data_IF_576449229443
#
_entry.id   IF_576449229443
#
_cell.length_a   1.000
_cell.length_b   1.000
_cell.length_c   1.000
_cell.angle_alpha   90.00
_cell.angle_beta   90.00
_cell.angle_gamma   90.00
#
_symmetry.space_group_name_H-M   'P 1'
#
loop_
_entity.id
_entity.type
_entity.pdbx_description
1 polymer ?
#
# COMPACT_ATOMS: atom_id res chain seq x y z
N UNK A 1 61.77 -18.30 -18.09
CA UNK A 1 60.23 -17.57 -17.33
C UNK A 1 60.68 -18.29 -15.80
N UNK A 2 60.91 -17.60 -14.69
CA UNK A 2 61.33 -17.91 -13.78
C UNK A 2 59.89 -18.42 -12.86
N UNK A 3 59.47 -19.34 -12.56
CA UNK A 3 58.43 -20.08 -12.13
C UNK A 3 58.23 -20.03 -10.54
N UNK A 4 59.58 -19.55 -9.68
CA UNK A 4 59.35 -19.42 -8.64
C UNK A 4 58.97 -18.06 -8.04
N UNK A 5 58.03 -17.25 -7.33
CA UNK A 5 57.82 -16.51 -6.61
C UNK A 5 58.90 -15.31 -6.37
N UNK A 6 59.95 -16.48 -5.62
CA UNK A 6 60.86 -15.48 -4.62
C UNK A 6 62.43 -15.57 -5.44
N UNK A 7 62.63 -16.17 -6.59
CA UNK A 7 63.82 -16.35 -7.84
C UNK A 7 63.35 -14.78 -8.70
N UNK A 8 61.77 -14.63 -8.74
CA UNK A 8 61.55 -13.58 -9.46
C UNK A 8 61.86 -12.30 -8.74
N UNK A 9 61.38 -12.16 -7.65
CA UNK A 9 61.81 -11.11 -6.89
C UNK A 9 63.42 -10.69 -6.78
N UNK A 10 64.33 -12.03 -6.38
CA UNK A 10 65.27 -11.50 -6.11
C UNK A 10 65.70 -11.29 -7.88
N UNK A 11 65.55 -11.61 -8.66
CA UNK A 11 65.87 -10.73 -10.01
C UNK A 11 65.29 -9.45 -10.26
N UNK A 12 64.52 -9.25 -10.12
CA UNK A 12 63.61 -8.19 -10.04
C UNK A 12 64.92 -6.86 -9.29
N UNK A 13 64.97 -7.63 -7.70
CA UNK A 13 65.82 -6.27 -6.68
C UNK A 13 67.13 -6.51 -7.29
N UNK A 14 67.96 -7.47 -8.23
CA UNK A 14 69.02 -7.52 -9.16
C UNK A 14 69.52 -6.47 -10.08
N UNK A 15 67.96 -5.91 -10.52
CA UNK A 15 67.79 -4.46 -11.39
C UNK A 15 67.83 -3.10 -10.79
N UNK A 16 68.99 -2.66 -10.22
CA UNK A 16 69.14 -1.79 -9.08
C UNK A 16 68.22 -0.77 -9.16
N UNK A 17 68.13 -0.11 -10.65
CA UNK A 17 67.55 1.09 -11.26
C UNK A 17 65.81 0.87 -11.11
N UNK A 18 65.22 -0.37 -11.89
CA UNK A 18 63.88 -0.78 -12.57
C UNK A 18 63.46 -1.09 -10.54
N UNK A 19 64.71 -1.90 -10.17
CA UNK A 19 63.63 -1.93 -8.44
C UNK A 19 63.50 -0.94 -7.42
N UNK A 20 64.27 0.26 -7.81
CA UNK A 20 64.40 1.32 -7.32
C UNK A 20 62.62 2.38 -7.19
N UNK A 21 62.48 2.19 -8.62
CA UNK A 21 61.44 2.93 -9.42
C UNK A 21 60.13 2.33 -8.88
N UNK A 22 60.48 0.63 -8.84
CA UNK A 22 59.58 0.14 -8.72
C UNK A 22 58.84 -0.05 -6.95
N UNK A 23 60.02 -0.09 -6.50
CA UNK A 23 59.87 -0.10 -4.68
C UNK A 23 59.02 1.19 -4.53
N UNK A 24 59.85 2.34 -4.88
CA UNK A 24 59.66 3.61 -4.23
C UNK A 24 58.07 3.95 -5.11
N UNK A 25 57.86 3.64 -5.88
CA UNK A 25 56.57 4.63 -7.10
C UNK A 25 55.34 3.40 -7.68
N UNK A 26 55.68 2.17 -7.04
CA UNK A 26 54.80 1.28 -7.70
C UNK A 26 54.18 -0.08 -6.94
N UNK A 27 55.25 -0.77 -6.28
CA UNK A 27 54.85 -1.48 -5.43
C UNK A 27 54.08 -0.68 -3.92
N UNK A 28 54.38 -0.42 -3.01
CA UNK A 28 53.79 0.86 -2.38
C UNK A 28 51.93 0.84 -3.12
N UNK A 29 51.78 1.13 -3.90
CA UNK A 29 50.35 1.32 -4.27
C UNK A 29 49.67 -0.05 -4.78
N UNK A 30 50.85 -0.84 -4.77
CA UNK A 30 50.18 -2.45 -5.31
C UNK A 30 50.52 -3.18 -3.91
N UNK A 31 51.08 -2.81 -2.73
CA UNK A 31 50.49 -3.57 -1.63
C UNK A 31 49.56 -2.60 -0.70
N UNK A 32 48.68 -2.84 -0.93
CA UNK A 32 47.28 -2.48 -0.53
C UNK A 32 46.04 -3.78 0.27
N UNK A 33 46.42 -3.65 1.09
CA UNK A 33 45.14 -4.63 2.29
C UNK A 33 43.57 -4.20 2.05
N UNK A 34 42.97 -4.66 1.13
CA UNK A 34 41.68 -4.36 1.32
C UNK A 34 40.81 -5.11 2.19
N UNK A 35 40.41 -4.68 3.34
CA UNK A 35 39.66 -5.30 4.32
C UNK A 35 38.17 -4.62 3.72
N UNK A 36 37.39 -5.95 3.84
CA UNK A 36 35.76 -6.27 3.60
C UNK A 36 35.78 -6.81 5.07
N UNK A 37 34.51 -5.57 5.31
CA UNK A 37 34.15 -5.99 6.48
C UNK A 37 32.68 -6.14 6.41
N UNK A 38 32.41 -7.91 6.62
CA UNK A 38 30.91 -7.99 5.97
C UNK A 38 29.66 -8.06 7.61
N UNK A 39 29.02 -7.38 7.61
CA UNK A 39 28.01 -6.96 8.87
C UNK A 39 26.68 -7.30 8.30
N UNK A 40 26.08 -7.91 8.90
CA UNK A 40 24.51 -8.34 8.77
C UNK A 40 23.73 -7.41 9.60
N UNK A 41 22.97 -6.37 9.78
CA UNK A 41 22.23 -5.42 10.31
C UNK A 41 20.48 -6.58 11.09
N UNK A 42 21.17 -6.94 11.91
CA UNK A 42 19.94 -7.73 12.87
C UNK A 42 18.59 -6.69 12.97
N UNK A 43 17.63 -6.64 12.55
CA UNK A 43 16.36 -5.55 12.67
C UNK A 43 15.61 -5.92 13.75
N UNK A 44 15.17 -4.99 14.39
CA UNK A 44 14.53 -5.17 16.27
C UNK A 44 13.40 -6.04 15.94
N UNK A 45 13.00 -6.80 17.20
CA UNK A 45 11.76 -7.72 17.12
C UNK A 45 10.16 -6.59 17.38
N UNK A 46 8.98 -7.09 17.46
CA UNK A 46 7.94 -6.57 17.39
C UNK A 46 8.06 -5.58 18.75
N UNK A 47 8.26 -6.53 19.74
CA UNK A 47 8.19 -6.30 20.73
C UNK A 47 9.44 -5.30 21.46
N UNK A 48 9.99 -5.41 21.11
CA UNK A 48 11.51 -4.16 20.62
C UNK A 48 11.57 -3.18 20.34
N UNK A 49 10.87 -3.11 19.17
CA UNK A 49 10.10 -1.67 18.72
C UNK A 49 8.82 -1.12 19.29
N UNK A 50 7.73 -2.08 19.97
CA UNK A 50 6.97 -1.43 20.58
C UNK A 50 7.76 -0.79 22.06
N UNK A 51 8.55 -1.62 22.62
CA UNK A 51 9.27 -0.85 23.92
C UNK A 51 10.11 0.36 23.07
N UNK A 52 10.58 0.07 22.42
CA UNK A 52 11.36 1.67 22.33
C UNK A 52 10.55 2.76 21.99
N UNK A 53 9.43 2.27 21.29
CA UNK A 53 8.15 3.34 20.33
C UNK A 53 7.78 4.34 21.91
N UNK A 54 7.63 3.57 23.03
CA UNK A 54 7.20 3.80 24.12
C UNK A 54 8.35 4.46 25.10
N UNK A 55 9.64 3.80 24.98
CA UNK A 55 10.66 4.50 26.05
C UNK A 55 11.22 5.47 25.55
N UNK A 56 11.71 5.69 23.89
CA UNK A 56 12.71 6.79 23.30
C UNK A 56 12.20 6.42 21.50
N UNK A 57 11.40 7.28 20.89
CA UNK A 57 11.09 7.11 19.67
C UNK A 57 12.01 7.43 19.01
N UNK A 58 13.47 8.17 18.83
CA UNK A 58 14.15 9.12 18.31
C UNK A 58 14.99 8.03 18.01
N UNK A 59 14.98 7.02 18.69
CA UNK A 59 16.33 5.67 18.55
C UNK A 59 15.44 4.29 17.51
N UNK A 60 14.48 4.57 16.97
CA UNK A 60 13.62 3.96 16.13
C UNK A 60 14.36 4.75 14.73
N UNK A 61 14.48 3.82 13.64
CA UNK A 61 14.16 4.56 12.31
C UNK A 61 12.79 4.77 11.48
N UNK A 62 13.13 5.79 10.44
CA UNK A 62 11.62 5.94 9.77
C UNK A 62 10.58 4.44 9.67
N UNK A 63 11.31 3.52 8.89
CA UNK A 63 11.00 2.11 8.81
C UNK A 63 10.41 1.58 9.79
N UNK A 64 11.16 1.52 11.27
CA UNK A 64 10.49 0.82 12.41
C UNK A 64 9.13 1.68 12.49
N UNK A 65 9.64 2.94 12.65
CA UNK A 65 8.22 3.32 13.23
C UNK A 65 7.14 3.50 12.33
N UNK A 66 7.08 3.51 10.96
CA UNK A 66 6.23 3.30 10.02
C UNK A 66 5.55 2.04 10.20
N UNK A 67 6.32 0.53 10.74
CA UNK A 67 5.86 -0.70 10.83
C UNK A 67 5.48 -0.84 11.91
N UNK A 68 5.61 0.04 13.18
CA UNK A 68 5.38 0.03 14.56
C UNK A 68 3.42 0.44 14.83
N UNK A 69 3.42 1.04 13.52
CA UNK A 69 1.76 1.34 13.36
C UNK A 69 1.15 0.44 12.59
N UNK A 70 1.37 -0.95 12.00
CA UNK A 70 1.29 -1.99 11.85
C UNK A 70 0.50 -2.96 12.47
N UNK A 71 1.60 -2.99 13.98
CA UNK A 71 1.73 -3.26 14.73
C UNK A 71 0.09 -2.90 15.93
N UNK A 72 -0.21 -2.31 15.75
CA UNK A 72 -1.98 -1.87 16.45
C UNK A 72 -2.71 -1.89 15.73
N UNK A 73 -4.20 -2.20 16.06
CA UNK A 73 -5.09 -2.51 15.38
C UNK A 73 -6.34 -1.11 15.17
N UNK A 74 -6.28 -0.31 16.46
CA UNK A 74 -7.40 1.05 16.44
C UNK A 74 -6.48 1.90 15.10
N UNK A 75 -7.44 2.40 14.82
CA UNK A 75 -6.95 3.92 13.65
C UNK A 75 -6.31 4.70 14.24
N UNK A 76 -7.09 5.28 15.42
CA UNK A 76 -6.46 6.25 16.42
C UNK A 76 -5.38 6.22 16.74
N UNK A 77 -4.83 4.87 17.25
CA UNK A 77 -3.21 4.41 17.72
C UNK A 77 -2.66 4.68 16.31
N UNK A 78 -2.96 4.06 15.28
CA UNK A 78 -2.20 4.04 13.97
C UNK A 78 -1.75 5.94 13.40
N UNK A 79 -2.69 6.25 13.62
CA UNK A 79 -2.56 7.39 13.01
C UNK A 79 -1.93 8.51 14.13
N UNK A 80 -1.59 8.54 15.38
CA UNK A 80 -0.93 9.02 16.63
C UNK A 80 0.73 8.53 16.19
N UNK A 81 1.34 7.20 15.54
CA UNK A 81 2.38 6.73 15.46
C UNK A 81 2.61 7.42 13.92
N UNK A 82 1.73 7.54 13.26
CA UNK A 82 2.29 8.37 12.14
C UNK A 82 2.39 9.87 12.61
N UNK A 83 1.60 10.71 13.08
CA UNK A 83 2.00 11.85 13.32
C UNK A 83 3.10 11.47 14.09
N UNK A 84 3.65 10.91 14.68
CA UNK A 84 5.06 10.82 15.35
C UNK A 84 6.30 11.03 14.65
N UNK A 85 5.88 9.77 13.44
CA UNK A 85 6.56 9.53 12.42
C UNK A 85 6.78 11.08 11.54
N UNK A 86 5.65 12.08 11.56
CA UNK A 86 5.79 13.52 10.91
C UNK A 86 7.17 14.25 11.62
N UNK A 87 6.81 13.85 12.75
CA UNK A 87 7.52 15.11 13.39
C UNK A 87 9.27 14.65 13.25
N UNK A 88 9.50 13.41 14.00
CA UNK A 88 10.68 12.56 13.80
C UNK A 88 11.19 12.76 12.58
N UNK A 89 10.63 12.55 11.42
CA UNK A 89 11.14 12.30 9.91
C UNK A 89 10.56 13.47 8.76
N UNK A 90 10.30 14.64 9.32
CA UNK A 90 9.23 15.52 8.40
C UNK A 90 9.70 15.48 6.89
N UNK A 91 10.63 14.84 6.36
CA UNK A 91 10.87 15.33 4.70
C UNK A 91 10.67 13.73 4.21
N UNK A 92 10.16 12.51 5.02
CA UNK A 92 9.15 11.15 4.58
C UNK A 92 7.76 11.67 4.18
N UNK A 93 7.59 11.39 3.13
CA UNK A 93 6.22 11.36 2.26
C UNK A 93 5.13 10.58 3.10
N UNK A 94 5.57 9.09 3.43
CA UNK A 94 5.10 7.99 3.59
C UNK A 94 4.21 7.92 4.54
N UNK A 95 4.32 8.67 5.93
CA UNK A 95 3.52 8.55 7.07
C UNK A 95 2.65 9.71 6.67
N UNK A 96 2.76 11.32 6.26
CA UNK A 96 1.86 11.99 5.50
C UNK A 96 1.01 11.08 4.72
N UNK A 97 1.38 10.04 3.74
CA UNK A 97 0.17 9.89 3.32
C UNK A 97 -0.40 8.48 3.75
N UNK A 98 0.16 8.24 4.64
CA UNK A 98 -0.74 6.99 5.62
C UNK A 98 -1.13 7.67 6.71
N UNK A 99 -1.59 8.91 7.29
CA UNK A 99 -2.41 9.85 7.82
C UNK A 99 -3.80 9.73 6.67
N UNK A 100 -3.16 10.37 5.53
CA UNK A 100 -4.33 10.67 4.41
C UNK A 100 -5.25 9.74 4.13
N UNK A 101 -4.22 8.50 3.93
CA UNK A 101 -5.42 7.12 4.04
C UNK A 101 -6.56 6.54 4.61
N UNK A 102 -5.86 7.21 6.05
CA UNK A 102 -6.89 7.08 7.67
C UNK A 102 -7.38 7.88 7.80
N UNK A 103 -7.57 9.15 7.79
CA UNK A 103 -8.81 10.42 7.20
C UNK A 103 -9.59 10.27 6.53
N UNK A 104 -9.09 9.70 4.54
CA UNK A 104 -9.90 9.14 3.71
C UNK A 104 -11.31 8.47 4.54
N UNK A 105 -10.69 7.20 4.95
CA UNK A 105 -11.35 5.81 5.18
C UNK A 105 -12.49 6.32 6.18
N UNK A 106 -11.84 7.81 6.90
CA UNK A 106 -13.00 7.96 8.09
C UNK A 106 -14.15 9.04 7.75
N UNK A 107 -13.84 9.52 5.70
CA UNK A 107 -14.69 10.36 5.45
C UNK A 107 -14.09 11.92 5.58
N UNK A 108 -12.98 12.22 6.21
CA UNK A 108 -12.47 13.57 6.65
C UNK A 108 -11.48 13.94 5.46
N UNK A 109 -12.27 14.01 3.91
CA UNK A 109 -11.70 14.37 2.99
C UNK A 109 -10.52 15.79 3.03
N UNK A 110 -11.53 16.73 3.55
CA UNK A 110 -10.58 17.80 3.40
C UNK A 110 -9.24 17.80 4.54
N UNK A 111 -9.14 16.62 5.74
CA UNK A 111 -8.23 16.44 6.22
C UNK A 111 -7.39 15.63 5.18
N UNK A 112 -7.86 14.70 4.94
CA UNK A 112 -7.23 14.05 3.67
C UNK A 112 -6.03 14.17 2.51
N UNK A 113 -6.87 15.55 2.17
CA UNK A 113 -6.17 16.57 1.39
C UNK A 113 -4.97 17.29 1.63
N UNK A 114 -5.06 17.94 2.72
CA UNK A 114 -4.24 18.43 3.56
C UNK A 114 -2.78 17.28 3.74
N UNK A 115 -2.55 16.05 3.82
CA UNK A 115 -1.57 15.28 4.21
C UNK A 115 -1.27 15.22 3.09
N UNK A 116 -1.90 14.78 2.05
CA UNK A 116 -1.74 14.34 0.62
C UNK A 116 -1.23 15.57 0.51
N UNK A 117 -1.10 16.80 0.32
CA UNK A 117 0.13 17.92 0.15
C UNK A 117 1.15 18.04 0.69
N UNK A 118 0.93 17.67 2.29
CA UNK A 118 2.49 17.97 2.88
C UNK A 118 3.15 16.74 2.27
N UNK A 119 2.49 15.51 2.28
CA UNK A 119 3.39 14.12 1.88
C UNK A 119 4.19 14.42 0.13
N UNK A 120 3.06 15.74 -0.81
CA UNK A 120 3.63 16.05 -1.89
C UNK A 120 4.97 17.08 -1.88
N UNK A 121 5.15 17.58 -0.54
CA UNK A 121 5.87 18.86 -0.20
C UNK A 121 7.10 18.11 -0.18
N UNK A 122 7.40 16.71 0.72
CA UNK A 122 8.18 16.05 1.31
C UNK A 122 8.97 15.11 0.62
N UNK A 123 7.84 14.17 -0.73
CA UNK A 123 8.71 13.99 -2.17
C UNK A 123 7.46 13.96 -3.33
N UNK A 124 7.87 14.89 -4.03
CA UNK A 124 6.59 15.45 -5.51
C UNK A 124 6.60 14.00 -6.10
N UNK A 125 7.06 12.78 -5.92
CA UNK A 125 6.83 11.80 -7.01
C UNK A 125 5.99 10.64 -6.25
N UNK A 126 5.68 10.85 -4.93
CA UNK A 126 5.09 9.52 -4.12
C UNK A 126 3.46 9.18 -5.10
N UNK A 127 3.40 7.64 -5.68
CA UNK A 127 2.76 7.08 -6.26
C UNK A 127 1.68 7.07 -5.52
N UNK A 128 1.65 6.92 -4.32
CA UNK A 128 0.57 6.33 -3.49
C UNK A 128 -0.27 8.14 -3.15
N UNK A 129 0.70 8.50 -3.34
CA UNK A 129 0.20 10.44 -3.00
C UNK A 129 -1.00 10.30 -4.02
N UNK A 130 -0.73 10.38 -5.10
CA UNK A 130 -1.47 10.50 -6.61
C UNK A 130 -2.69 9.25 -6.66
N UNK A 131 -2.72 8.06 -6.36
CA UNK A 131 -3.62 7.02 -6.23
C UNK A 131 -4.67 7.89 -5.30
N UNK A 132 -4.10 8.75 -4.34
CA UNK A 132 -4.99 8.88 -3.23
C UNK A 132 -5.88 10.33 -3.66
N UNK A 133 -5.38 10.99 -4.33
CA UNK A 133 -5.99 12.17 -5.18
C UNK A 133 -6.44 11.51 -6.34
N UNK A 134 -6.55 10.85 -6.50
CA UNK A 134 -7.32 9.62 -8.14
C UNK A 134 -8.80 9.26 -7.39
N UNK A 135 -8.18 8.29 -6.39
CA UNK A 135 -9.45 8.19 -5.11
C UNK A 135 -11.01 9.15 -4.30
N UNK A 136 -9.99 10.58 -4.45
CA UNK A 136 -10.96 11.62 -3.85
C UNK A 136 -11.85 12.35 -4.90
N UNK A 137 -10.97 12.32 -6.12
CA UNK A 137 -11.39 12.51 -7.33
C UNK A 137 -12.76 11.73 -7.82
N UNK A 138 -12.52 10.44 -7.69
CA UNK A 138 -13.29 9.48 -7.76
C UNK A 138 -15.08 9.97 -7.17
N UNK A 139 -14.66 9.85 -5.56
CA UNK A 139 -15.78 10.14 -4.60
C UNK A 139 -16.44 11.65 -5.32
N UNK A 140 -15.78 12.18 -5.63
CA UNK A 140 -16.69 13.63 -6.45
C UNK A 140 -17.28 13.22 -7.55
N UNK A 141 -17.18 12.22 -8.39
CA UNK A 141 -17.41 11.88 -9.56
C UNK A 141 -16.68 12.58 -10.82
N UNK A 142 -15.79 13.13 -10.36
CA UNK A 142 -14.56 13.74 -11.32
C UNK A 142 -13.41 12.56 -12.09
N UNK A 143 -13.93 11.99 -12.94
CA UNK A 143 -13.52 11.03 -13.79
C UNK A 143 -12.34 11.98 -14.48
N UNK A 144 -12.24 12.86 -14.91
CA UNK A 144 -11.07 13.48 -15.31
C UNK A 144 -9.80 13.40 -14.94
N UNK A 145 -10.05 14.03 -13.46
CA UNK A 145 -9.31 14.54 -12.53
C UNK A 145 -8.42 13.20 -12.22
N UNK A 146 -9.33 12.19 -11.74
CA UNK A 146 -9.44 10.65 -11.65
C UNK A 146 -8.06 10.09 -11.98
N UNK A 147 -8.37 10.11 -13.64
CA UNK A 147 -7.86 9.82 -14.22
C UNK A 147 -6.24 10.08 -14.80
N UNK A 148 -6.29 11.31 -14.82
CA UNK A 148 -4.77 12.57 -14.43
C UNK A 148 -4.18 11.99 -13.44
N UNK A 149 -4.70 11.89 -11.84
CA UNK A 149 -4.18 11.46 -10.34
C UNK A 149 -3.33 9.62 -11.21
N UNK A 150 -4.52 9.03 -11.67
CA UNK A 150 -4.17 7.52 -11.35
C UNK A 150 -2.99 7.29 -12.68
N UNK A 151 -2.79 8.07 -13.35
CA UNK A 151 -1.78 7.63 -14.48
C UNK A 151 -0.50 7.87 -13.74
N UNK A 152 -0.20 8.90 -12.35
CA UNK A 152 1.02 8.99 -12.20
C UNK A 152 1.31 7.81 -10.94
N UNK A 153 0.22 7.01 -10.65
CA UNK A 153 0.63 6.31 -9.67
C UNK A 153 1.48 5.10 -9.74
N UNK A 154 1.76 4.56 -11.10
CA UNK A 154 2.38 3.52 -11.59
C UNK A 154 3.33 3.18 -10.14
N UNK A 155 3.55 2.06 -9.40
CA UNK A 155 4.20 1.32 -8.61
C UNK A 155 3.61 1.73 -7.24
N UNK A 156 2.25 2.38 -7.10
CA UNK A 156 1.62 2.87 -5.87
C UNK A 156 1.27 1.21 -5.08
N UNK A 157 1.34 1.12 -4.37
CA UNK A 157 0.91 -0.13 -3.60
C UNK A 157 -0.84 0.01 -3.66
N UNK A 158 -1.35 -0.54 -3.89
CA UNK A 158 -2.77 -1.10 -3.65
C UNK A 158 -3.45 -0.13 -5.24
N UNK A 159 -2.84 -0.15 -6.27
CA UNK A 159 -3.36 0.58 -7.42
C UNK A 159 -3.93 -0.27 -8.08
N UNK A 160 -4.20 -1.21 -7.95
CA UNK A 160 -4.87 -2.76 -8.78
C UNK A 160 -6.44 -2.43 -7.97
N UNK A 161 -6.39 -1.72 -6.81
CA UNK A 161 -7.57 -1.38 -6.45
C UNK A 161 -8.31 -0.33 -6.96
N UNK A 162 -7.32 0.84 -7.26
CA UNK A 162 -7.70 2.06 -7.53
C UNK A 162 -8.14 2.47 -9.30
N UNK A 163 -7.41 1.04 -9.82
CA UNK A 163 -7.80 1.12 -11.15
C UNK A 163 -9.32 0.69 -11.51
N UNK A 164 -9.18 -0.42 -10.40
CA UNK A 164 -10.80 -1.29 -10.56
C UNK A 164 -12.14 -0.31 -10.35
N UNK A 165 -11.78 0.69 -9.30
CA UNK A 165 -12.57 1.36 -8.93
C UNK A 165 -12.44 2.41 -9.96
N UNK A 166 -11.59 3.22 -10.89
CA UNK A 166 -11.74 4.07 -11.75
C UNK A 166 -12.51 3.22 -12.84
N UNK A 167 -12.50 2.05 -13.32
CA UNK A 167 -13.04 1.15 -14.74
C UNK A 167 -14.29 1.43 -14.02
N UNK A 168 -14.99 0.70 -13.01
CA UNK A 168 -16.37 0.57 -12.34
C UNK A 168 -16.91 1.74 -12.33
N UNK A 169 -16.29 3.54 -11.84
CA UNK A 169 -16.83 4.80 -11.74
C UNK A 169 -17.62 4.74 -13.55
N UNK A 170 -16.68 4.15 -14.59
CA UNK A 170 -16.41 4.25 -15.93
C UNK A 170 -17.61 3.49 -16.75
N UNK A 171 -17.83 2.81 -15.41
CA UNK A 171 -18.66 1.39 -16.29
C UNK A 171 -17.79 0.18 -17.12
N UNK A 172 -17.02 0.07 -16.82
CA UNK A 172 -15.86 -0.71 -17.68
C UNK A 172 -16.04 -2.05 -16.43
N UNK A 173 -17.27 -2.17 -16.60
CA UNK A 173 -16.91 -3.41 -15.47
C UNK A 173 -16.11 -4.90 -15.75
N UNK A 174 -16.17 -4.77 -17.11
CA UNK A 174 -15.00 -6.38 -17.47
C UNK A 174 -13.76 -5.86 -17.37
N UNK A 175 -12.93 -4.92 -17.04
CA UNK A 175 -11.99 -4.45 -16.91
C UNK A 175 -11.61 -4.14 -15.57
N UNK A 176 -12.75 -3.63 -14.98
CA UNK A 176 -12.37 -3.30 -13.17
C UNK A 176 -12.57 -4.58 -12.60
N UNK A 177 -12.96 -5.74 -13.44
CA UNK A 177 -13.14 -7.15 -12.42
C UNK A 177 -11.74 -7.85 -12.90
N UNK A 178 -11.09 -7.32 -13.96
CA UNK A 178 -9.13 -7.70 -14.12
C UNK A 178 -8.67 -7.20 -13.20
N UNK A 179 -8.75 -5.19 -12.77
CA UNK A 179 -8.17 -5.16 -12.37
C UNK A 179 -7.87 -4.94 -10.65
N UNK A 180 -9.42 -5.70 -10.57
CA UNK A 180 -9.77 -6.36 -8.87
C UNK A 180 -9.46 -7.47 -8.56
N UNK A 181 -8.57 -8.41 -10.15
CA UNK A 181 -7.53 -9.45 -9.20
C UNK A 181 -7.38 -9.80 -8.25
N UNK A 182 -7.43 -10.55 -7.41
CA UNK A 182 -6.93 -11.01 -6.29
C UNK A 182 -7.09 -10.19 -5.11
N UNK A 183 -8.48 -8.76 -5.13
CA UNK A 183 -8.70 -8.15 -4.25
C UNK A 183 -10.17 -8.53 -3.96
N UNK A 184 -10.17 -8.78 -2.33
CA UNK A 184 -11.65 -8.97 -1.69
C UNK A 184 -12.09 -7.44 -1.42
N UNK A 185 -12.47 -7.14 -1.97
CA UNK A 185 -13.48 -5.66 -1.63
C UNK A 185 -15.04 -5.78 -2.17
N UNK A 186 -15.88 -4.92 -1.66
CA UNK A 186 -16.74 -4.30 -1.90
C UNK A 186 -17.07 -3.74 -3.24
N UNK A 187 -15.88 -3.03 -3.47
CA UNK A 187 -16.26 -2.65 -4.71
C UNK A 187 -15.31 -4.07 -5.76
N UNK A 188 -14.77 -4.95 -5.78
CA UNK A 188 -14.59 -6.06 -6.35
C UNK A 188 -15.54 -6.80 -6.75
N UNK A 189 -16.53 -7.18 -5.32
CA UNK A 189 -17.41 -7.85 -5.97
C UNK A 189 -18.72 -7.08 -6.67
N UNK A 190 -18.82 -5.70 -6.10
CA UNK A 190 -19.77 -5.13 -7.16
C UNK A 190 -19.49 -5.00 -8.56
N UNK A 191 -18.56 -5.02 -8.74
CA UNK A 191 -17.63 -5.08 -10.35
C UNK A 191 -18.12 -6.76 -10.85
N UNK A 192 -17.49 -7.40 -10.23
CA UNK A 192 -17.91 -8.83 -10.60
C UNK A 192 -19.99 -9.04 -10.68
N UNK A 193 -20.36 -8.53 -9.66
CA UNK A 193 -22.28 -8.32 -10.19
C UNK A 193 -22.66 -8.05 -11.22
N UNK A 194 -21.88 -6.34 -11.39
CA UNK A 194 -22.65 -5.92 -12.66
C UNK A 194 -21.58 -5.90 -14.17
N UNK A 195 -20.76 -7.09 -14.08
CA UNK A 195 -20.29 -7.98 -14.80
C UNK A 195 -20.72 -9.43 -14.90
N UNK A 196 -21.88 -9.38 -14.05
CA UNK A 196 -22.66 -10.54 -14.31
C UNK A 196 -21.74 -12.29 -13.79
N UNK A 197 -20.69 -12.13 -13.13
CA UNK A 197 -20.11 -12.90 -12.89
C UNK A 197 -20.27 -13.53 -11.00
N UNK A 198 -21.49 -13.89 -11.14
CA UNK A 198 -22.07 -14.02 -9.85
C UNK A 198 -20.96 -15.15 -8.78
N UNK A 199 -20.58 -16.03 -9.53
CA UNK A 199 -19.86 -17.29 -8.87
C UNK A 199 -18.54 -16.46 -8.19
N UNK A 200 -17.77 -15.50 -9.02
CA UNK A 200 -16.23 -14.89 -8.43
C UNK A 200 -17.23 -13.98 -7.13
N UNK A 201 -18.37 -13.31 -7.59
CA UNK A 201 -19.12 -12.39 -6.45
C UNK A 201 -18.69 -12.94 -5.20
N UNK A 202 -19.85 -13.73 -5.29
CA UNK A 202 -20.20 -15.01 -3.95
C UNK A 202 -18.84 -15.37 -3.43
N UNK A 203 -17.64 -15.58 -3.78
CA UNK A 203 -16.54 -16.27 -3.24
C UNK A 203 -15.87 -14.71 -2.71
N UNK A 204 -15.96 -13.35 -3.73
CA UNK A 204 -15.24 -12.24 -2.84
C UNK A 204 -15.90 -11.62 -1.57
N UNK A 205 -17.34 -11.67 -1.68
CA UNK A 205 -17.76 -11.02 -0.73
C UNK A 205 -17.50 -12.11 0.72
N UNK A 206 -17.35 -13.46 0.66
CA UNK A 206 -17.13 -14.82 1.70
C UNK A 206 -15.89 -13.93 2.36
N UNK A 207 -14.79 -13.78 1.19
CA UNK A 207 -13.77 -13.21 2.33
C UNK A 207 -13.06 -11.89 2.37
N UNK A 208 -14.10 -11.11 2.06
CA UNK A 208 -14.26 -9.68 2.99
C UNK A 208 -13.30 -9.63 4.12
N UNK A 209 -12.82 -8.99 3.90
CA UNK A 209 -12.00 -8.84 5.71
C UNK A 209 -12.48 -8.24 6.97
N UNK A 210 -13.34 -7.16 6.62
CA UNK A 210 -14.02 -6.10 7.35
C UNK A 210 -15.42 -6.05 6.95
N UNK A 211 -16.27 -7.35 6.78
CA UNK A 211 -17.43 -6.85 6.24
C UNK A 211 -18.45 -5.84 6.80
N UNK A 212 -19.25 -5.28 6.32
CA UNK A 212 -19.96 -4.34 6.84
C UNK A 212 -21.51 -4.24 6.43
N UNK A 213 -21.89 -2.65 6.64
CA UNK A 213 -23.38 -3.05 6.04
C UNK A 213 -23.64 -3.15 4.28
N UNK A 214 -22.60 -2.56 3.84
CA UNK A 214 -22.25 -2.92 2.22
C UNK A 214 -22.07 -4.13 1.87
N UNK A 215 -21.29 -4.91 2.60
CA UNK A 215 -20.76 -6.23 2.15
C UNK A 215 -22.16 -6.98 2.63
N UNK A 216 -23.62 -7.00 3.33
CA UNK A 216 -24.66 -7.46 3.24
C UNK A 216 -25.64 -6.94 2.41
N UNK A 217 -25.42 -5.83 1.98
CA UNK A 217 -26.46 -5.09 1.15
C UNK A 217 -25.82 -6.38 -0.58
N UNK A 218 -24.67 -6.02 -0.36
CA UNK A 218 -24.27 -6.70 -1.88
C UNK A 218 -24.71 -8.09 -2.13
N UNK A 219 -24.50 -8.76 -0.92
CA UNK A 219 -25.09 -10.44 -1.21
C UNK A 219 -26.24 -10.05 -1.21
N UNK A 220 -27.60 -9.46 -0.68
CA UNK A 220 -28.98 -9.16 -0.78
C UNK A 220 -28.99 -9.30 -2.56
N UNK A 221 -28.19 -8.13 -3.26
CA UNK A 221 -28.34 -7.90 -4.52
C UNK A 221 -28.05 -9.07 -5.51
N UNK A 222 -26.80 -9.54 -5.14
CA UNK A 222 -26.09 -10.98 -5.60
C UNK A 222 -27.38 -11.83 -5.58
N UNK A 223 -27.93 -12.19 -4.74
CA UNK A 223 -29.17 -13.38 -3.80
C UNK A 223 -29.98 -13.00 -4.68
N UNK A 224 -30.84 -11.75 -5.27
CA UNK A 224 -31.98 -11.17 -5.93
C UNK A 224 -31.35 -11.68 -6.98
N UNK A 225 -30.33 -11.07 -8.27
CA UNK A 225 -29.84 -11.60 -9.49
C UNK A 225 -29.93 -12.62 -9.70
N UNK A 226 -30.00 -13.98 -8.46
CA UNK A 226 -29.66 -15.40 -8.57
C UNK A 226 -30.91 -16.23 -8.66
N UNK A 227 -31.71 -14.98 -8.41
CA UNK A 227 -33.07 -15.23 -8.03
C UNK A 227 -33.60 -16.26 -6.63
N UNK A 228 -32.59 -15.98 -5.39
CA UNK A 228 -32.63 -16.59 -4.37
C UNK A 228 -33.51 -15.27 -3.44
N UNK A 229 -34.63 -15.32 -3.43
CA UNK A 229 -35.68 -13.96 -2.42
C UNK A 229 -35.44 -13.92 -1.05
N UNK A 230 -35.04 -15.51 -1.08
CA UNK A 230 -34.88 -15.74 0.74
C UNK A 230 -34.24 -15.09 1.39
N UNK A 231 -32.83 -15.40 0.67
CA UNK A 231 -31.56 -15.08 1.24
C UNK A 231 -31.16 -13.78 1.27
N UNK A 232 -32.18 -13.37 -0.26
CA UNK A 232 -31.65 -11.63 -0.55
C UNK A 232 -32.43 -10.59 0.50
N UNK A 233 -33.25 -11.73 1.04
CA UNK A 233 -34.09 -11.02 2.43
C UNK A 233 -33.54 -10.77 3.70
N UNK A 234 -33.08 -12.25 4.00
CA UNK A 234 -31.83 -12.23 5.07
C UNK A 234 -30.79 -11.21 4.90
N UNK A 235 -30.36 -11.37 4.01
CA UNK A 235 -28.82 -10.26 3.99
C UNK A 235 -29.51 -9.02 4.02
N UNK A 236 -30.29 -8.35 3.19
CA UNK A 236 -31.39 -7.31 3.45
C UNK A 236 -31.38 -6.61 4.46
N UNK A 237 -31.70 -7.63 5.44
CA UNK A 237 -32.34 -7.25 7.11
C UNK A 237 -31.00 -7.61 7.69
N UNK A 238 -29.85 -8.00 7.17
CA UNK A 238 -28.48 -8.08 7.98
C UNK A 238 -27.97 -6.27 7.91
N UNK A 239 -27.91 -6.05 6.74
CA UNK A 239 -27.26 -4.65 6.31
C UNK A 239 -27.95 -3.48 7.29
N UNK A 240 -29.66 -3.72 7.21
CA UNK A 240 -30.12 -2.58 7.51
C UNK A 240 -30.13 -2.62 9.31
N UNK A 241 -29.51 -3.82 9.88
CA UNK A 241 -29.40 -4.14 11.26
C UNK A 241 -27.72 -3.12 11.46
N UNK A 242 -27.17 -3.54 10.52
CA UNK A 242 -25.73 -2.62 10.95
C UNK A 242 -25.76 -1.24 10.17
N UNK A 243 -26.58 -0.54 9.36
CA UNK A 243 -27.05 0.93 8.98
C UNK A 243 -28.33 0.57 8.62
N UNK A 244 -29.21 1.32 9.13
CA UNK A 244 -30.35 1.83 8.80
C UNK A 244 -30.62 2.32 7.75
N UNK A 245 -30.00 3.12 6.90
CA UNK A 245 -29.75 4.05 5.89
C UNK A 245 -30.30 3.10 4.70
N UNK A 246 -29.79 1.59 4.49
CA UNK A 246 -29.76 0.91 3.49
C UNK A 246 -31.54 0.01 3.25
N UNK A 247 -32.10 0.77 4.36
CA UNK A 247 -33.96 0.00 4.45
C UNK A 247 -34.54 1.38 2.87
N UNK A 248 -33.82 2.89 3.20
CA UNK A 248 -33.99 3.58 1.97
C UNK A 248 -33.41 3.21 0.71
N UNK A 249 -32.28 2.69 0.78
CA UNK A 249 -31.47 2.39 -0.59
C UNK A 249 -32.52 1.31 -1.28
N UNK A 250 -32.52 0.59 -0.63
CA UNK A 250 -33.25 -1.09 -0.85
C UNK A 250 -35.00 -0.46 -1.34
N UNK A 251 -35.28 0.43 -0.42
CA UNK A 251 -36.70 0.80 -1.22
C UNK A 251 -36.72 1.39 -2.71
N UNK A 252 -35.67 2.16 -3.07
CA UNK A 252 -35.74 2.20 -4.57
C UNK A 252 -34.74 1.57 -5.91
N UNK A 253 -34.24 0.18 -4.97
CA UNK A 253 -33.34 -0.65 -5.65
C UNK A 253 -34.75 -1.58 -6.89
N UNK A 254 -34.20 -1.69 -7.76
CA UNK A 254 -35.43 -2.65 -8.63
C UNK A 254 -34.91 -4.41 -8.56
N UNK A 255 -34.02 -4.36 -8.55
CA UNK A 255 -33.28 -5.97 -8.23
C UNK A 255 -34.15 -6.15 -6.63
N UNK A 256 -34.25 -5.77 -5.73
CA UNK A 256 -35.10 -6.10 -4.71
C UNK A 256 -36.31 -5.92 -4.70
N UNK A 257 -37.12 -5.53 -5.65
CA UNK A 257 -38.51 -4.91 -5.82
C UNK A 257 -39.41 -6.50 -5.32
N UNK A 258 -38.54 -7.42 -5.68
CA UNK A 258 -39.47 -9.09 -5.58
C UNK A 258 -38.95 -9.40 -4.20
N UNK A 259 -38.49 -8.65 -3.11
CA UNK A 259 -37.72 -9.62 -1.93
C UNK A 259 -38.78 -8.82 -0.87
N UNK A 260 -39.11 -9.85 -0.13
CA UNK A 260 -40.25 -9.21 0.54
C UNK A 260 -38.87 -8.84 2.03
N UNK A 261 -39.20 -7.35 2.08
CA UNK A 261 -38.98 -6.41 3.14
C UNK A 261 -39.18 -7.06 4.87
#
# INVERSE_FOLDING_TARGET
>A
MYKDPQEREQQIKNISSAFRELADGILPQLRRSRMIVNYETIGRSDEQIQEQLKADPTKLNVDEVLYAATLVDENSAKEDIYKLATELYPNDARAYNNIATLEYAAGNIDAAKKYIEQAQKASAGLPEAAANLGLIALQKGDLQTAENYISKATGANGLAEVLGNLNLAKGNYAQAEQDFKDVYSNSAALAQILNRNYASAAVTLKYVKNPDATTDYLKAILSARMGNTTEAAEALRAAVAKDASYAKYAATELELAKVKK
#
